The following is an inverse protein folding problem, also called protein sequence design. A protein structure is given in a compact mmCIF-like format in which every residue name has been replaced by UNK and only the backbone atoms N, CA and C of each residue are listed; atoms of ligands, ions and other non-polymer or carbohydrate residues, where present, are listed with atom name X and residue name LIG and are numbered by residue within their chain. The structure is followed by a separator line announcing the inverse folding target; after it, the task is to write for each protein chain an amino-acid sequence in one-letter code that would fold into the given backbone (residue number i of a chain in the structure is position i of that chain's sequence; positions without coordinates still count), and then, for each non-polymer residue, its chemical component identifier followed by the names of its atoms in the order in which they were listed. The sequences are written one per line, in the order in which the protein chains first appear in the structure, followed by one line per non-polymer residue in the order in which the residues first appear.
data_IF_494141010762
#
_entry.id   IF_494141010762
#
_cell.length_a   1.000
_cell.length_b   1.000
_cell.length_c   1.000
_cell.angle_alpha   90.00
_cell.angle_beta   90.00
_cell.angle_gamma   90.00
#
_symmetry.space_group_name_H-M   'P 1'
#
loop_
_entity.id
_entity.type
_entity.pdbx_description
1 polymer ?
#
# COMPACT_ATOMS: atom_id res chain seq x y z
N UNK A 1 -0.62 13.31 -26.31
CA UNK A 1 0.79 13.75 -26.24
C UNK A 1 0.92 14.26 -24.95
N UNK A 2 0.87 12.92 -23.63
CA UNK A 2 1.23 13.66 -22.50
C UNK A 2 2.95 13.21 -22.24
N UNK A 3 3.75 14.25 -23.19
CA UNK A 3 5.04 14.11 -22.83
C UNK A 3 5.13 14.84 -21.41
N UNK A 4 5.22 13.98 -20.36
CA UNK A 4 5.36 14.86 -19.28
C UNK A 4 7.21 15.63 -19.25
N UNK A 5 7.38 16.82 -19.55
CA UNK A 5 8.19 17.75 -19.71
C UNK A 5 9.23 17.33 -18.62
N UNK A 6 10.28 16.10 -18.57
CA UNK A 6 11.77 15.86 -17.68
C UNK A 6 12.08 16.97 -16.68
N UNK A 7 11.88 18.42 -17.14
CA UNK A 7 12.07 19.14 -16.60
C UNK A 7 11.12 19.95 -15.71
N UNK A 8 9.54 19.85 -15.81
CA UNK A 8 9.11 20.17 -14.49
C UNK A 8 8.52 18.63 -13.43
N UNK A 9 9.11 17.64 -14.13
CA UNK A 9 9.84 16.63 -12.68
C UNK A 9 10.99 17.34 -11.61
N UNK A 10 11.98 17.64 -12.50
CA UNK A 10 13.06 18.21 -11.82
C UNK A 10 12.57 19.18 -10.97
N UNK A 11 12.09 20.58 -11.05
CA UNK A 11 11.15 21.12 -10.59
C UNK A 11 10.44 21.29 -9.56
N UNK A 12 10.02 20.05 -9.23
CA UNK A 12 8.66 18.87 -8.59
C UNK A 12 10.15 18.62 -7.25
N UNK A 13 11.22 17.88 -7.66
CA UNK A 13 12.47 17.34 -6.71
C UNK A 13 12.34 18.39 -5.60
N UNK A 14 12.75 19.34 -6.65
CA UNK A 14 13.28 20.67 -5.65
C UNK A 14 12.29 21.25 -4.62
N UNK A 15 11.07 20.56 -4.08
CA UNK A 15 10.57 20.84 -3.42
C UNK A 15 10.77 20.24 -2.71
N UNK A 16 11.28 21.58 -1.18
CA UNK A 16 11.52 21.28 0.13
C UNK A 16 11.04 19.78 0.67
N UNK A 17 12.17 18.84 1.30
CA UNK A 17 11.66 18.15 2.39
C UNK A 17 10.35 18.31 2.78
N UNK A 18 9.05 18.23 3.02
CA UNK A 18 7.92 18.44 3.26
C UNK A 18 7.75 17.18 4.28
N UNK A 19 8.56 17.17 5.43
CA UNK A 19 8.40 16.21 6.57
C UNK A 19 7.05 17.04 7.67
N UNK A 20 6.59 17.78 7.38
CA UNK A 20 5.27 18.69 7.92
C UNK A 20 4.09 17.63 7.29
N UNK A 21 3.85 17.24 6.86
CA UNK A 21 3.51 16.90 5.47
C UNK A 21 2.84 15.52 5.84
N UNK A 22 1.91 14.65 6.52
CA UNK A 22 1.30 13.17 6.51
C UNK A 22 0.36 12.47 5.29
N UNK A 23 1.03 11.29 5.43
CA UNK A 23 0.82 10.14 4.49
C UNK A 23 0.16 9.21 5.54
N UNK A 24 -1.49 8.66 5.17
CA UNK A 24 -1.35 7.64 5.81
C UNK A 24 -1.77 6.87 4.28
N UNK A 25 -1.06 5.35 4.51
CA UNK A 25 -1.15 4.04 3.53
C UNK A 25 -1.96 3.48 4.30
N UNK A 26 -3.34 3.50 3.94
CA UNK A 26 -4.31 2.08 4.00
C UNK A 26 -4.30 0.96 3.29
N UNK A 27 -4.57 -0.04 4.32
CA UNK A 27 -4.47 -1.43 3.85
C UNK A 27 -5.87 -1.72 3.87
N UNK A 28 -6.50 -1.57 2.56
CA UNK A 28 -8.03 -2.40 3.04
C UNK A 28 -8.43 -3.76 3.62
N UNK A 29 -9.08 -3.71 4.78
CA UNK A 29 -9.10 -4.72 5.69
C UNK A 29 -9.15 -5.75 4.99
N UNK A 30 -8.03 -6.96 5.52
CA UNK A 30 -8.06 -8.49 4.79
C UNK A 30 -7.99 -9.44 5.90
N UNK A 31 -8.63 -10.56 5.51
CA UNK A 31 -8.47 -11.46 6.38
C UNK A 31 -8.14 -13.24 5.92
N UNK A 32 -7.81 -13.93 6.51
CA UNK A 32 -7.98 -15.53 5.82
C UNK A 32 -7.08 -15.61 5.00
N UNK A 33 -6.24 -16.68 4.73
CA UNK A 33 -4.85 -17.30 4.51
C UNK A 33 -4.41 -16.37 2.75
N UNK A 34 -6.13 -16.69 1.93
CA UNK A 34 -5.50 -16.01 0.46
C UNK A 34 -4.85 -14.91 0.68
N UNK A 35 -5.80 -13.80 1.38
CA UNK A 35 -5.23 -12.16 1.41
C UNK A 35 -4.08 -12.25 2.16
N UNK A 36 -4.01 -12.90 3.14
CA UNK A 36 -2.68 -12.58 4.27
C UNK A 36 -1.55 -13.06 3.34
N UNK A 37 -1.70 -14.13 2.72
CA UNK A 37 -0.43 -14.92 2.25
C UNK A 37 -0.40 -13.89 0.62
N UNK A 38 -1.21 -13.23 -0.12
CA UNK A 38 -1.37 -12.20 -0.84
C UNK A 38 -0.18 -11.08 -0.36
N UNK A 39 -0.54 -10.35 0.93
CA UNK A 39 -0.28 -9.48 1.24
C UNK A 39 1.23 -9.31 1.42
N UNK A 40 1.68 -10.67 2.37
CA UNK A 40 3.08 -10.85 2.36
C UNK A 40 3.92 -11.34 1.12
N UNK A 41 3.23 -12.06 0.05
CA UNK A 41 4.05 -12.48 -1.35
C UNK A 41 4.00 -11.32 -2.10
N UNK A 42 2.67 -10.49 -2.07
CA UNK A 42 3.29 -9.60 -3.46
C UNK A 42 3.09 -7.67 -2.93
N UNK A 43 1.77 -7.61 -1.75
CA UNK A 43 2.29 -5.73 -1.61
C UNK A 43 3.16 -5.67 -0.84
N UNK A 44 3.78 -5.95 -0.13
CA UNK A 44 4.69 -6.43 1.26
C UNK A 44 5.95 -6.24 0.69
N UNK A 45 6.57 -7.07 -0.48
CA UNK A 45 7.47 -7.18 -1.12
C UNK A 45 7.36 -5.42 -2.50
N UNK A 46 6.27 -5.40 -2.74
CA UNK A 46 6.04 -4.08 -3.56
C UNK A 46 6.40 -2.83 -2.99
N UNK A 47 5.86 -2.52 -1.62
CA UNK A 47 6.15 -1.64 -1.45
C UNK A 47 7.65 -1.20 -0.75
N UNK A 48 8.51 -2.45 -0.75
CA UNK A 48 9.99 -2.21 -0.43
C UNK A 48 10.75 -1.91 -1.90
N UNK A 49 9.37 -1.90 -2.75
CA UNK A 49 10.78 -2.19 -4.17
C UNK A 49 11.27 -0.49 -4.42
N UNK A 50 12.10 0.10 -5.55
CA UNK A 50 12.80 1.07 -5.47
C UNK A 50 11.98 2.48 -5.54
N UNK A 51 12.22 3.21 -4.43
CA UNK A 51 11.17 4.26 -4.91
C UNK A 51 9.51 4.10 -4.01
N UNK A 52 9.62 3.30 -3.81
CA UNK A 52 8.02 3.17 -2.97
C UNK A 52 7.87 3.43 -1.44
N UNK A 53 8.27 3.02 -0.13
CA UNK A 53 8.55 2.92 1.24
C UNK A 53 9.42 3.55 1.84
N UNK A 54 10.82 3.69 1.17
CA UNK A 54 11.71 4.19 1.61
C UNK A 54 12.06 5.37 1.40
N UNK A 55 11.51 6.36 -0.29
CA UNK A 55 11.43 7.17 -0.64
C UNK A 55 10.37 7.96 0.13
N UNK A 56 9.34 7.47 0.13
CA UNK A 56 8.13 8.18 0.82
C UNK A 56 8.13 8.39 2.44
N UNK A 57 9.13 7.98 3.00
CA UNK A 57 9.18 7.45 4.69
C UNK A 57 10.07 9.33 4.81
N UNK A 58 10.76 8.68 3.81
CA UNK A 58 12.34 10.07 3.44
C UNK A 58 11.83 11.43 3.61
N UNK A 59 10.96 11.69 2.95
CA UNK A 59 10.02 12.89 2.35
C UNK A 59 8.81 12.98 3.32
N UNK A 60 8.12 12.04 3.58
CA UNK A 60 6.81 12.45 4.35
C UNK A 60 6.80 11.67 5.81
N UNK A 61 6.25 12.49 6.75
CA UNK A 61 5.29 11.58 7.80
C UNK A 61 4.57 10.66 7.41
N UNK A 62 4.70 9.32 7.76
CA UNK A 62 4.25 7.96 6.86
C UNK A 62 3.60 7.30 8.03
N UNK A 63 2.69 6.72 8.07
CA UNK A 63 2.21 5.23 8.98
C UNK A 63 1.47 4.93 7.70
N UNK A 64 1.49 3.30 7.99
CA UNK A 64 0.58 2.31 7.52
C UNK A 64 -0.53 1.65 8.08
N UNK A 65 -1.44 1.48 7.88
CA UNK A 65 -2.23 1.34 8.59
C UNK A 65 -3.13 -0.16 8.66
N UNK A 66 -2.74 -0.98 8.84
CA UNK A 66 -3.10 -2.35 8.54
C UNK A 66 -4.62 -3.01 9.67
N UNK A 67 -5.58 -3.57 8.92
CA UNK A 67 -6.77 -4.11 9.64
C UNK A 67 -6.73 -5.59 9.33
N UNK A 68 -6.46 -6.44 10.65
CA UNK A 68 -6.19 -8.06 10.08
C UNK A 68 -7.33 -8.26 11.23
N UNK A 69 -7.32 -10.06 10.55
CA UNK A 69 -7.64 -11.15 11.76
C UNK A 69 -6.51 -11.01 12.68
N UNK A 70 -7.01 -11.80 13.92
CA UNK A 70 -5.97 -12.87 14.61
C UNK A 70 -4.65 -13.49 14.46
N UNK A 71 -4.78 -14.71 13.25
CA UNK A 71 -4.03 -15.34 12.44
C UNK A 71 -3.09 -14.29 11.47
N UNK A 72 -3.25 -12.71 11.22
CA UNK A 72 -2.06 -12.28 10.93
C UNK A 72 -1.12 -12.65 11.57
N UNK A 73 -0.84 -12.95 12.83
CA UNK A 73 1.07 -12.91 13.47
C UNK A 73 1.09 -14.22 13.20
N UNK A 74 0.06 -15.59 12.75
CA UNK A 74 0.94 -16.77 12.67
C UNK A 74 1.62 -16.78 10.95
N UNK A 75 0.73 -15.81 10.00
CA UNK A 75 1.59 -15.45 9.10
C UNK A 75 2.64 -14.77 8.81
N UNK A 76 2.88 -13.99 10.41
CA UNK A 76 3.96 -12.90 10.30
C UNK A 76 5.31 -13.95 10.53
N UNK A 77 5.14 -15.08 11.39
CA UNK A 77 5.57 -15.98 12.08
C UNK A 77 6.35 -17.26 10.79
N UNK A 78 5.14 -17.24 9.72
CA UNK A 78 5.56 -18.20 9.05
C UNK A 78 6.36 -17.63 8.29
N UNK A 79 6.73 -16.26 7.55
CA UNK A 79 7.07 -15.36 6.78
C UNK A 79 8.65 -15.04 7.16
N UNK A 80 8.68 -14.64 8.53
CA UNK A 80 9.87 -14.53 9.22
C UNK A 80 10.16 -13.06 9.06
N UNK A 81 8.78 -12.38 9.07
CA UNK A 81 8.90 -10.45 9.36
C UNK A 81 8.60 -10.67 10.78
N UNK A 82 9.72 -9.56 11.20
CA UNK A 82 9.76 -9.24 12.54
C UNK A 82 8.98 -8.52 13.08
N UNK A 83 8.51 -8.14 14.37
CA UNK A 83 7.60 -7.04 14.88
C UNK A 83 8.23 -5.70 14.87
N UNK A 84 9.97 -6.49 14.91
CA UNK A 84 10.78 -4.61 14.40
C UNK A 84 10.51 -4.02 13.70
N UNK A 85 10.91 -4.83 12.21
CA UNK A 85 10.37 -4.51 11.31
C UNK A 85 9.42 -3.44 11.01
N UNK A 86 8.08 -4.11 11.21
CA UNK A 86 6.56 -3.49 11.53
C UNK A 86 6.67 -1.88 11.95
N UNK A 87 7.08 -1.53 13.32
CA UNK A 87 7.59 -0.61 13.92
C UNK A 87 8.68 0.45 13.51
N UNK A 88 9.81 0.02 12.49
CA UNK A 88 10.56 0.34 11.99
C UNK A 88 9.88 1.11 10.79
N UNK A 89 9.24 0.72 10.38
CA UNK A 89 8.00 1.06 9.29
C UNK A 89 7.29 1.92 9.34
N UNK A 90 6.33 1.69 10.39
CA UNK A 90 5.58 2.61 11.32
C UNK A 90 3.95 2.49 11.20
N UNK A 91 3.87 0.57 10.88
CA UNK A 91 2.91 0.02 10.87
C UNK A 91 2.24 0.32 12.18
N UNK A 92 0.68 0.04 11.69
CA UNK A 92 -0.25 0.22 12.92
C UNK A 92 -1.15 -0.69 12.23
N UNK A 93 -0.95 -1.84 13.34
CA UNK A 93 -1.78 -3.40 13.16
C UNK A 93 -2.75 -2.96 14.39
N UNK A 94 -4.12 -2.94 13.29
CA UNK A 94 -5.34 -3.00 14.47
C UNK A 94 -6.00 -4.13 14.42
N UNK A 95 -6.53 -4.81 15.14
CA UNK A 95 -7.43 -5.95 15.03
C UNK A 95 -8.77 -6.05 14.53
N UNK A 96 -9.19 -6.59 13.67
CA UNK A 96 -10.66 -6.33 12.89
C UNK A 96 -12.03 -6.30 14.21
N UNK A 97 -11.94 -7.48 14.65
CA UNK A 97 -12.47 -7.81 16.18
C UNK A 97 -13.19 -7.26 17.06
N UNK A 98 -12.21 -5.45 17.06
CA UNK A 98 -12.33 -4.35 17.67
C UNK A 98 -13.35 -3.26 16.99
N UNK A 99 -13.86 -3.98 15.35
CA UNK A 99 -14.66 -3.09 14.93
C UNK A 99 -16.27 -3.70 14.23
N UNK A 100 -16.99 -4.51 15.28
CA UNK A 100 -18.24 -5.26 15.01
C UNK A 100 -18.95 -4.34 15.65
N UNK A 101 -20.08 -4.29 15.12
CA UNK A 101 -21.56 -3.26 15.20
C UNK A 101 -22.35 -4.85 15.55
N UNK A 102 -23.40 -4.52 16.59
CA UNK A 102 -24.59 -5.53 16.93
C UNK A 102 -25.21 -5.30 15.85
N UNK A 103 -25.73 -4.11 15.27
CA UNK A 103 -26.51 -3.51 14.16
C UNK A 103 -26.57 -4.59 13.03
N UNK A 104 -25.10 -4.97 12.59
CA UNK A 104 -25.24 -5.14 11.45
C UNK A 104 -24.26 -6.39 10.59
N UNK A 105 -24.34 -7.04 9.90
CA UNK A 105 -23.85 -8.35 9.75
C UNK A 105 -22.07 -7.78 10.29
N UNK A 106 -21.58 -8.84 10.66
CA UNK A 106 -20.32 -8.94 11.26
C UNK A 106 -19.16 -8.47 9.98
N UNK A 107 -19.34 -8.88 8.81
CA UNK A 107 -17.98 -8.78 7.75
C UNK A 107 -18.54 -7.02 7.30
N UNK A 108 -19.75 -6.59 6.88
CA UNK A 108 -19.75 -5.47 6.59
C UNK A 108 -19.39 -4.01 7.23
N UNK A 109 -19.85 -4.66 8.75
CA UNK A 109 -19.41 -3.82 9.91
C UNK A 109 -17.73 -3.44 9.97
N UNK A 110 -17.23 -4.53 10.24
CA UNK A 110 -15.71 -4.71 10.13
C UNK A 110 -15.36 -4.11 8.95
N UNK A 111 -15.68 -3.95 8.01
CA UNK A 111 -14.99 -3.39 6.68
C UNK A 111 -15.44 -1.96 6.89
N UNK A 112 -16.65 -1.20 7.08
CA UNK A 112 -16.99 -0.41 7.41
C UNK A 112 -16.22 0.89 8.61
N UNK A 113 -16.32 0.11 10.01
CA UNK A 113 -15.88 0.99 10.58
C UNK A 113 -14.37 0.66 10.36
N UNK A 114 -13.68 0.23 10.30
CA UNK A 114 -12.20 0.39 9.82
C UNK A 114 -11.91 1.35 8.67
N UNK A 115 -12.74 1.53 7.41
CA UNK A 115 -12.91 2.65 7.21
C UNK A 115 -12.91 4.30 7.74
N UNK A 116 -14.46 4.14 8.58
CA UNK A 116 -14.81 5.25 9.48
C UNK A 116 -12.98 5.59 10.23
N UNK A 117 -12.34 4.31 10.73
CA UNK A 117 -11.69 4.82 11.85
C UNK A 117 -10.35 5.42 11.15
N UNK A 118 -10.28 4.88 10.09
CA UNK A 118 -9.05 5.39 8.56
C UNK A 118 -9.10 6.93 8.47
N UNK A 119 -10.37 6.98 8.40
CA UNK A 119 -10.67 8.50 7.71
C UNK A 119 -10.69 9.50 8.72
N UNK A 120 -11.44 9.37 10.56
CA UNK A 120 -11.00 10.06 11.23
C UNK A 120 -9.53 10.25 11.90
N UNK A 121 -8.89 9.08 11.56
CA UNK A 121 -6.94 9.27 11.87
C UNK A 121 -6.68 10.30 11.10
N UNK A 122 -7.23 10.24 9.69
CA UNK A 122 -6.38 11.17 8.07
C UNK A 122 -6.88 12.73 8.43
N UNK A 123 -8.26 12.79 9.07
CA UNK A 123 -8.79 13.74 9.51
C UNK A 123 -7.84 14.86 10.71
N UNK A 124 -8.01 14.32 11.54
CA UNK A 124 -6.99 14.32 13.09
C UNK A 124 -5.98 14.82 12.71
N UNK A 125 -5.26 13.96 11.69
CA UNK A 125 -3.62 14.21 11.06
C UNK A 125 -3.55 15.09 9.86
N UNK A 126 -4.39 16.03 9.77
CA UNK A 126 -4.37 16.52 8.52
C UNK A 126 -3.59 15.81 7.33
N UNK A 127 -3.74 14.45 7.01
CA UNK A 127 -3.15 13.77 6.63
C UNK A 127 -3.89 12.86 5.34
N UNK A 128 -3.43 12.81 4.22
CA UNK A 128 -3.34 12.55 2.44
C UNK A 128 -3.77 11.15 2.85
N UNK A 129 -4.77 10.17 2.62
CA UNK A 129 -5.00 8.50 2.52
C UNK A 129 -4.64 7.91 0.97
N UNK A 130 -3.71 6.94 1.45
CA UNK A 130 -3.18 6.28 0.26
C UNK A 130 -3.90 4.79 0.61
N UNK A 131 -5.45 4.29 -0.36
CA UNK A 131 -5.66 3.17 -0.41
C UNK A 131 -5.11 1.96 -1.07
N UNK A 132 -4.53 1.02 -0.43
CA UNK A 132 -4.25 -0.41 -1.05
C UNK A 132 -4.84 -1.62 -0.50
N UNK A 133 -5.09 -2.54 -1.95
CA UNK A 133 -5.33 -3.78 -1.11
C UNK A 133 -4.19 -4.62 -0.93
N UNK A 134 -4.33 -5.75 -0.25
CA UNK A 134 -3.45 -6.51 0.32
C UNK A 134 -3.38 -7.57 -0.86
N UNK A 135 -3.14 -8.03 -1.93
CA UNK A 135 -3.46 -8.64 -3.14
C UNK A 135 -2.87 -7.55 -4.22
N UNK A 136 -1.96 -6.15 -4.40
CA UNK A 136 -1.91 -5.02 -5.07
C UNK A 136 -0.34 -5.76 -5.30
N UNK A 137 0.00 -5.24 -6.47
CA UNK A 137 1.35 -5.42 -7.30
C UNK A 137 1.79 -4.06 -7.30
N UNK A 138 2.71 -3.45 -6.57
CA UNK A 138 3.12 -2.16 -6.89
C UNK A 138 3.98 -2.09 -7.90
N UNK A 139 4.41 -0.83 -8.89
CA UNK A 139 5.64 -0.91 -9.74
C UNK A 139 6.56 -0.28 -8.98
N UNK A 140 7.58 -0.14 -9.28
CA UNK A 140 8.42 1.07 -8.93
C UNK A 140 8.55 2.32 -8.98
N UNK A 141 8.34 3.20 -7.86
CA UNK A 141 8.33 4.51 -8.07
C UNK A 141 7.23 4.94 -7.80
N UNK A 142 5.72 3.63 -7.37
CA UNK A 142 4.45 3.77 -7.44
C UNK A 142 3.97 4.94 -6.45
N UNK A 143 4.38 4.88 -5.00
CA UNK A 143 4.23 5.76 -3.99
C UNK A 143 5.14 7.28 -4.10
N UNK A 144 5.87 7.12 -4.61
CA UNK A 144 6.51 8.59 -4.63
C UNK A 144 6.43 9.34 -5.89
N UNK A 145 5.52 8.84 -7.29
CA UNK A 145 4.49 9.34 -8.14
C UNK A 145 3.38 10.02 -7.75
N UNK A 146 2.68 9.56 -6.44
CA UNK A 146 1.61 9.23 -6.03
C UNK A 146 1.53 10.69 -5.11
N UNK A 147 2.64 10.77 -3.95
CA UNK A 147 3.03 11.84 -3.52
C UNK A 147 3.49 13.28 -3.97
N UNK A 148 4.19 13.04 -5.55
CA UNK A 148 4.42 14.28 -6.27
C UNK A 148 3.15 14.59 -7.15
N UNK A 149 2.42 13.71 -7.77
CA UNK A 149 0.99 14.44 -8.61
C UNK A 149 0.44 14.87 -7.20
N UNK A 150 0.36 15.07 -6.34
CA UNK A 150 -0.46 14.96 -5.37
C UNK A 150 0.18 16.25 -4.23
N UNK A 151 0.83 16.37 -4.65
CA UNK A 151 2.05 17.44 -3.43
C UNK A 151 1.69 17.27 -2.20
N UNK A 152 1.62 16.30 -1.64
CA UNK A 152 1.04 15.34 -0.49
C UNK A 152 0.12 16.04 0.64
N UNK A 153 -1.19 17.08 -0.58
CA UNK A 153 -2.22 17.65 0.14
C UNK A 153 -3.15 16.60 1.04
N UNK A 154 -4.32 17.05 1.65
CA UNK A 154 -4.92 16.20 2.14
C UNK A 154 -5.77 16.04 1.63
N UNK A 155 -6.34 14.22 0.70
CA UNK A 155 -7.32 14.03 0.05
C UNK A 155 -6.50 12.62 0.08
N UNK A 156 -7.85 12.15 -0.22
CA UNK A 156 -7.95 10.06 -0.02
C UNK A 156 -7.71 10.02 -1.99
N UNK A 157 -6.76 9.11 -1.67
CA UNK A 157 -6.34 8.58 -3.35
C UNK A 157 -6.97 7.50 -3.26
N UNK A 158 -7.65 7.25 -4.32
CA UNK A 158 -8.32 5.63 -4.71
C UNK A 158 -7.72 5.54 -6.60
N UNK A 159 -7.57 4.54 -6.66
CA UNK A 159 -7.13 4.40 -8.12
C UNK A 159 -7.61 2.73 -8.78
N UNK A 160 -7.75 3.29 -10.66
CA UNK A 160 -8.13 2.11 -10.93
C UNK A 160 -7.17 0.79 -11.18
N UNK A 161 -7.60 -0.23 -10.79
CA UNK A 161 -6.97 -1.64 -10.74
C UNK A 161 -7.03 -2.25 -11.98
N UNK A 162 -6.08 -2.73 -12.45
CA UNK A 162 -6.29 -3.38 -13.89
C UNK A 162 -6.55 -5.35 -13.35
N UNK A 163 -7.65 -6.08 -13.03
CA UNK A 163 -7.62 -7.58 -12.68
C UNK A 163 -6.57 -8.11 -13.96
N UNK A 164 -6.21 -8.89 -13.00
CA UNK A 164 -5.11 -10.24 -13.82
C UNK A 164 -6.00 -11.36 -13.34
N UNK A 165 -5.31 -12.32 -14.09
CA UNK A 165 -5.59 -14.13 -14.18
C UNK A 165 -4.05 -14.18 -12.74
N UNK A 166 -4.63 -15.17 -12.33
CA UNK A 166 -3.67 -15.45 -10.69
C UNK A 166 -2.44 -16.15 -11.22
N UNK A 167 -2.26 -16.88 -12.99
CA UNK A 167 -1.24 -17.34 -13.58
C UNK A 167 -0.18 -16.23 -13.55
N UNK A 168 -0.43 -15.04 -13.54
CA UNK A 168 0.33 -13.53 -13.24
C UNK A 168 1.61 -13.81 -12.17
N UNK A 169 1.30 -14.81 -11.46
CA UNK A 169 1.96 -14.73 -10.06
C UNK A 169 3.30 -15.58 -10.39
N UNK A 170 2.84 -16.52 -11.39
CA UNK A 170 4.36 -17.28 -11.60
C UNK A 170 5.46 -16.24 -12.33
N UNK A 171 4.96 -15.82 -13.10
CA UNK A 171 6.06 -14.27 -14.20
C UNK A 171 6.54 -13.38 -13.03
N UNK A 172 6.11 -12.83 -12.26
CA UNK A 172 5.71 -12.32 -11.16
C UNK A 172 6.90 -12.12 -10.29
N UNK A 173 6.83 -13.32 -9.68
CA UNK A 173 8.23 -14.37 -8.92
C UNK A 173 9.55 -13.97 -9.70
N UNK A 174 9.73 -14.15 -10.72
CA UNK A 174 11.16 -13.92 -11.73
C UNK A 174 11.70 -11.87 -11.55
N UNK A 175 10.77 -11.55 -10.64
CA UNK A 175 10.82 -10.00 -10.50
C UNK A 175 11.25 -10.08 -8.71
N UNK A 176 11.07 -10.83 -8.14
CA UNK A 176 11.22 -10.88 -6.71
C UNK A 176 13.41 -10.71 -6.55
N UNK A 177 13.51 -9.98 -6.18
CA UNK A 177 14.47 -9.99 -5.51
C UNK A 177 15.01 -9.24 -4.15
N UNK A 178 15.62 -9.95 -3.47
CA UNK A 178 16.08 -10.05 -1.77
C UNK A 178 14.57 -9.49 -1.06
N UNK A 179 13.28 -10.29 -1.17
CA UNK A 179 12.50 -9.64 -0.85
C UNK A 179 11.65 -8.23 -1.11
N UNK A 180 12.25 -8.00 -2.06
CA UNK A 180 11.25 -7.09 -2.82
C UNK A 180 10.65 -7.37 -4.38
N UNK A 181 9.84 -7.15 -4.91
CA UNK A 181 9.14 -7.16 -6.48
C UNK A 181 9.81 -5.83 -7.04
N UNK A 182 10.97 -6.32 -7.99
CA UNK A 182 11.49 -4.76 -8.73
C UNK A 182 10.87 -4.94 -9.92
N UNK A 183 9.86 -4.02 -10.79
CA UNK A 183 8.88 -3.98 -11.72
C UNK A 183 8.84 -2.61 -12.09
N UNK A 184 9.19 -2.38 -13.45
CA UNK A 184 9.11 -1.11 -13.57
C UNK A 184 7.17 -0.85 -14.19
N UNK A 185 6.76 0.25 -14.00
CA UNK A 185 5.49 0.35 -14.76
C UNK A 185 5.16 0.17 -15.58
N UNK A 186 6.02 -0.26 -17.41
CA UNK A 186 5.62 -0.52 -18.76
C UNK A 186 5.67 -2.66 -18.31
N UNK A 187 6.66 -2.88 -17.69
CA UNK A 187 6.66 -4.05 -17.70
C UNK A 187 5.63 -4.81 -16.89
N UNK A 188 5.58 -3.92 -16.06
CA UNK A 188 3.73 -4.24 -15.30
C UNK A 188 2.70 -4.56 -16.01
N UNK A 189 2.12 -3.11 -16.41
CA UNK A 189 1.24 -3.41 -18.31
C UNK A 189 1.31 -4.37 -18.82
N UNK A 190 1.99 -4.61 -19.21
CA UNK A 190 2.63 -5.49 -20.52
C UNK A 190 2.63 -6.81 -20.24
N UNK A 191 2.82 -6.86 -18.20
CA UNK A 191 2.54 -8.68 -17.86
C UNK A 191 1.07 -7.91 -17.80
N UNK A 192 0.19 -7.34 -17.26
CA UNK A 192 -1.47 -7.53 -16.98
C UNK A 192 -2.16 -7.39 -18.49
N UNK A 193 -1.99 -6.92 -19.25
CA UNK A 193 -2.52 -7.33 -20.39
C UNK A 193 -2.05 -8.65 -21.12
N UNK A 194 -1.09 -9.52 -21.07
CA UNK A 194 -0.61 -10.74 -21.21
C UNK A 194 -1.59 -11.93 -20.27
N UNK A 195 -2.15 -11.65 -19.37
CA UNK A 195 -2.78 -12.21 -18.61
C UNK A 195 -3.84 -11.46 -17.96
N UNK A 196 -5.13 -10.98 -18.78
CA UNK A 196 -6.36 -10.43 -18.22
C UNK A 196 -7.30 -11.43 -17.61
N UNK A 197 -7.96 -11.14 -16.78
CA UNK A 197 -8.90 -11.63 -15.92
C UNK A 197 -10.27 -12.37 -16.57
#
# INVERSE_FOLDING_TARGET
NFLFNNNKLEYLINLKRNKNKKINIFIVPFWGEIYTNSFFENLLPSLKSKNNLEWIKKNYDVEIHLYVDSNFYNFQKKYKITNKFFKLNNFKINTLDNFIDKKRDELSSKILNSYIDHAKKCIKKNAMSINLCADFILPENYLKNIALITHGKPFCYTHTQLRVNKSILKTIKKYKKNDKIEINNKNLINLALKYPF
#
